data_IF_130485488401
#
_entry.id   IF_130485488401
#
_cell.length_a   1.000
_cell.length_b   1.000
_cell.length_c   1.000
_cell.angle_alpha   90.00
_cell.angle_beta   90.00
_cell.angle_gamma   90.00
#
_symmetry.space_group_name_H-M   'P 1'
#
loop_
_entity.id
_entity.type
_entity.pdbx_description
1 polymer ?
#
# COMPACT_ATOMS: atom_id res chain seq x y z
N UNK A 1 -7.63 -8.42 89.15
CA UNK A 1 -7.35 -9.31 88.14
C UNK A 1 -6.95 -8.53 86.51
N UNK A 2 -6.00 -9.59 86.46
CA UNK A 2 -5.37 -9.21 84.99
C UNK A 2 -6.49 -9.50 84.00
N UNK A 3 -6.43 -8.98 82.67
CA UNK A 3 -6.94 -9.23 81.57
C UNK A 3 -6.73 -8.55 79.94
N UNK A 4 -5.83 -9.21 79.56
CA UNK A 4 -5.16 -8.73 78.86
C UNK A 4 -5.85 -8.74 77.27
N UNK A 5 -4.94 -7.94 76.58
CA UNK A 5 -5.31 -8.58 75.00
C UNK A 5 -6.33 -7.82 74.20
N UNK A 6 -5.64 -6.34 73.52
CA UNK A 6 -5.31 -6.25 72.16
C UNK A 6 -5.86 -7.03 71.15
N UNK A 7 -6.71 -6.69 70.45
CA UNK A 7 -6.25 -6.45 68.85
C UNK A 7 -7.11 -5.41 68.02
N UNK A 8 -6.28 -4.42 67.11
CA UNK A 8 -6.29 -3.60 66.67
C UNK A 8 -7.33 -3.92 65.24
N UNK A 9 -8.13 -3.20 64.63
CA UNK A 9 -8.33 -2.96 63.70
C UNK A 9 -9.14 -1.60 63.07
N UNK A 10 -7.88 -0.44 62.82
CA UNK A 10 -7.30 -0.44 61.51
C UNK A 10 -8.80 -0.04 60.34
N UNK A 11 -8.52 0.93 59.92
CA UNK A 11 -9.06 1.85 58.95
C UNK A 11 -10.50 1.25 58.20
N UNK A 12 -11.70 2.27 58.44
CA UNK A 12 -12.25 1.86 57.05
C UNK A 12 -11.77 2.21 55.90
N UNK A 13 -11.88 1.35 55.24
CA UNK A 13 -11.06 1.79 53.72
C UNK A 13 -12.35 2.23 52.89
N UNK A 14 -12.02 3.88 53.07
CA UNK A 14 -13.10 4.06 51.65
C UNK A 14 -12.67 2.95 50.22
N UNK A 15 -13.69 2.63 49.28
CA UNK A 15 -13.23 1.66 48.18
C UNK A 15 -13.96 2.67 47.49
N UNK A 16 -13.47 3.90 47.30
CA UNK A 16 -13.87 4.65 45.50
C UNK A 16 -13.93 3.50 44.31
N UNK A 17 -14.54 2.50 43.91
CA UNK A 17 -14.64 1.88 42.93
C UNK A 17 -14.57 3.04 41.41
N UNK A 18 -12.99 3.64 41.43
CA UNK A 18 -12.86 4.46 40.48
C UNK A 18 -12.87 3.09 39.17
N UNK A 19 -14.13 2.89 38.22
CA UNK A 19 -14.14 2.61 37.12
C UNK A 19 -13.43 3.57 36.41
N UNK A 20 -12.60 3.32 36.16
CA UNK A 20 -11.67 3.85 34.87
C UNK A 20 -11.49 2.42 34.29
N UNK A 21 -13.07 2.92 32.97
CA UNK A 21 -13.39 2.28 32.29
C UNK A 21 -11.87 2.37 31.28
N UNK A 22 -11.17 1.33 31.31
CA UNK A 22 -10.45 1.61 29.64
C UNK A 22 -10.79 1.70 28.93
N UNK A 23 -10.90 2.97 28.15
CA UNK A 23 -11.00 2.91 26.22
C UNK A 23 -9.63 2.43 25.99
N UNK A 24 -9.92 1.28 25.44
CA UNK A 24 -9.69 0.49 24.33
C UNK A 24 -10.12 1.58 23.23
N UNK A 25 -9.09 1.57 22.45
CA UNK A 25 -10.07 2.52 21.12
C UNK A 25 -10.61 1.46 20.27
N UNK A 26 -12.03 1.42 20.08
CA UNK A 26 -12.66 0.13 19.27
C UNK A 26 -11.75 0.56 18.20
N UNK A 27 -11.39 -0.52 18.05
CA UNK A 27 -10.89 -1.21 16.74
C UNK A 27 -12.12 -0.85 15.53
N UNK A 28 -12.03 0.11 14.74
CA UNK A 28 -13.09 0.48 13.73
C UNK A 28 -13.61 -0.89 13.71
N UNK A 29 -14.65 -1.23 12.83
CA UNK A 29 -15.39 -2.28 12.72
C UNK A 29 -14.92 -2.92 11.58
N UNK A 30 -14.31 -1.85 10.72
CA UNK A 30 -12.86 -2.64 9.59
C UNK A 30 -12.16 -3.57 9.74
N UNK A 31 -11.61 -3.21 10.93
CA UNK A 31 -10.53 -4.22 11.36
C UNK A 31 -10.86 -6.00 11.39
N UNK A 32 -12.12 -6.00 12.25
CA UNK A 32 -12.43 -7.40 12.29
C UNK A 32 -13.23 -8.54 11.04
N UNK A 33 -13.52 -7.55 10.14
CA UNK A 33 -13.49 -8.61 8.78
C UNK A 33 -12.35 -9.05 7.82
N UNK A 34 -10.99 -8.71 8.66
CA UNK A 34 -9.92 -8.57 7.65
C UNK A 34 -9.97 -7.85 6.67
N UNK A 35 -8.87 -7.08 5.57
CA UNK A 35 -9.11 -6.66 4.84
C UNK A 35 -9.12 -7.20 3.16
N UNK A 36 -10.00 -7.12 2.38
CA UNK A 36 -10.62 -7.40 1.44
C UNK A 36 -9.48 -7.23 -0.08
N UNK A 37 -9.53 -7.95 -0.77
CA UNK A 37 -8.68 -7.53 -2.07
C UNK A 37 -8.93 -6.48 -2.80
N UNK A 38 -8.64 -5.02 -3.34
CA UNK A 38 -9.38 -4.18 -4.24
C UNK A 38 -10.11 -4.42 -5.08
N UNK A 39 -9.56 -5.36 -5.67
CA UNK A 39 -9.76 -6.26 -7.23
C UNK A 39 -11.83 -6.43 -6.81
N UNK A 40 -12.01 -7.07 -5.97
CA UNK A 40 -13.72 -7.53 -5.85
C UNK A 40 -13.99 -6.40 -5.26
N UNK A 41 -13.79 -5.75 -5.01
CA UNK A 41 -14.14 -4.50 -3.88
C UNK A 41 -14.32 -3.22 -4.84
N UNK A 42 -13.91 -3.13 -5.58
CA UNK A 42 -13.55 -2.14 -6.86
C UNK A 42 -14.93 -2.66 -7.71
N UNK A 43 -15.40 -3.80 -7.63
CA UNK A 43 -16.16 -4.58 -8.37
C UNK A 43 -17.97 -4.08 -8.13
N UNK A 44 -17.83 -3.97 -6.87
CA UNK A 44 -19.02 -3.42 -5.91
C UNK A 44 -19.66 -1.91 -5.73
N UNK A 45 -20.69 -1.70 -5.27
CA UNK A 45 -20.85 -0.31 -4.72
C UNK A 45 -20.60 -0.33 -3.67
N UNK A 46 -19.05 -1.11 -2.64
CA UNK A 46 -19.11 -0.59 -1.36
C UNK A 46 -17.52 0.06 -1.56
N UNK A 47 -17.53 1.00 -0.74
CA UNK A 47 -16.28 1.67 0.07
C UNK A 47 -15.55 0.95 1.16
N UNK A 48 -14.39 1.12 1.16
CA UNK A 48 -13.71 1.12 2.28
C UNK A 48 -11.90 0.27 2.33
N UNK A 49 -11.36 0.02 3.05
CA UNK A 49 -10.15 -0.53 3.16
C UNK A 49 -9.89 -1.53 2.39
N UNK A 50 -8.78 -1.53 1.58
CA UNK A 50 -8.57 -2.87 0.97
C UNK A 50 -6.86 -3.18 0.39
N UNK A 51 -6.77 -4.24 0.19
CA UNK A 51 -5.38 -4.61 0.11
C UNK A 51 -5.18 -5.20 -2.01
N UNK A 52 -4.08 -4.06 -2.23
CA UNK A 52 -3.28 -5.25 -3.30
C UNK A 52 -1.91 -5.32 -3.06
N UNK A 53 -1.32 -6.43 -4.08
CA UNK A 53 -0.18 -6.92 -3.93
C UNK A 53 0.96 -5.71 -4.56
N UNK A 54 1.85 -5.92 -4.03
CA UNK A 54 2.90 -4.72 -4.89
C UNK A 54 4.52 -5.35 -5.18
N UNK A 55 5.04 -5.00 -6.30
CA UNK A 55 6.46 -5.49 -5.84
C UNK A 55 7.38 -4.41 -5.09
N UNK A 56 8.09 -4.75 -4.28
CA UNK A 56 9.06 -3.71 -3.07
C UNK A 56 10.62 -5.16 -3.42
N UNK A 57 11.59 -4.06 -4.48
CA UNK A 57 13.19 -4.49 -5.20
C UNK A 57 12.89 -6.49 -5.23
N UNK A 58 12.26 -6.54 -5.71
CA UNK A 58 12.06 -7.48 -6.29
C UNK A 58 11.23 -8.68 -5.50
N UNK A 59 10.61 -8.84 -4.25
CA UNK A 59 9.79 -9.43 -3.68
C UNK A 59 7.81 -8.59 -3.73
N UNK A 60 7.35 -9.70 -3.60
CA UNK A 60 6.11 -9.23 -3.88
C UNK A 60 5.57 -9.08 -1.65
N UNK A 61 5.39 -7.86 -1.73
CA UNK A 61 4.05 -7.48 -0.83
C UNK A 61 3.09 -7.70 -0.82
N UNK A 62 2.23 -7.40 0.59
CA UNK A 62 0.93 -6.86 0.29
C UNK A 62 0.95 -5.12 0.49
N UNK A 63 0.25 -4.55 -0.12
CA UNK A 63 -0.09 -3.15 0.01
C UNK A 63 -1.61 -2.85 0.66
N UNK A 64 -1.81 -1.95 1.61
CA UNK A 64 -3.17 -1.37 2.09
C UNK A 64 -3.56 -0.11 2.16
N UNK A 65 -4.40 -0.02 1.38
CA UNK A 65 -5.50 0.88 1.05
C UNK A 65 -6.31 1.75 2.48
N UNK A 66 -5.81 2.46 3.37
CA UNK A 66 -6.97 2.84 4.27
C UNK A 66 -8.41 3.15 4.80
N UNK A 67 -8.25 4.09 3.72
CA UNK A 67 -9.74 4.88 3.51
C UNK A 67 -10.34 4.48 2.06
N UNK A 68 -9.91 3.92 1.31
CA UNK A 68 -10.11 3.65 -0.15
C UNK A 68 -8.98 4.18 -1.15
N UNK A 69 -8.89 3.34 -2.63
CA UNK A 69 -8.12 3.47 -3.19
C UNK A 69 -8.34 4.97 -4.27
N UNK A 70 -9.25 6.09 -3.95
CA UNK A 70 -9.36 7.56 -4.01
C UNK A 70 -8.55 8.66 -4.27
N UNK A 71 -8.58 9.26 -4.79
CA UNK A 71 -7.68 10.41 -4.67
C UNK A 71 -7.86 10.83 -2.99
N UNK A 72 -7.10 11.29 -2.71
CA UNK A 72 -6.42 11.92 -1.35
C UNK A 72 -7.04 14.01 -1.84
N UNK A 73 -8.14 14.35 -1.23
CA UNK A 73 -8.51 15.78 -1.84
C UNK A 73 -7.25 16.78 -0.94
N UNK A 74 -6.82 17.28 -1.62
CA UNK A 74 -5.92 18.60 -1.04
C UNK A 74 -4.54 18.63 -2.02
N UNK A 75 -3.85 20.04 -1.85
CA UNK A 75 -2.83 20.05 -2.43
C UNK A 75 -1.81 19.54 -1.42
N UNK A 76 -0.62 19.33 -1.50
CA UNK A 76 -0.12 17.88 -0.88
C UNK A 76 1.26 18.69 -0.25
N UNK A 77 1.23 19.00 0.74
CA UNK A 77 2.28 19.35 1.32
C UNK A 77 3.14 18.91 2.40
N UNK A 78 3.96 17.41 1.76
CA UNK A 78 4.15 16.36 2.27
C UNK A 78 5.63 16.03 1.08
N UNK A 79 6.70 16.88 2.26
CA UNK A 79 8.29 16.00 1.48
C UNK A 79 8.62 14.95 1.21
N UNK A 80 7.87 14.08 1.98
CA UNK A 80 7.41 12.37 1.16
C UNK A 80 6.72 12.13 0.41
N UNK A 81 6.76 11.94 -0.54
CA UNK A 81 5.74 11.29 -1.63
C UNK A 81 6.32 10.28 -2.31
N UNK A 82 6.13 9.48 -2.17
CA UNK A 82 6.42 7.70 -2.70
C UNK A 82 6.17 7.66 -4.26
N UNK A 83 6.81 7.18 -5.30
CA UNK A 83 6.17 6.89 -6.35
C UNK A 83 5.67 5.56 -6.86
N UNK A 84 4.38 5.28 -7.28
CA UNK A 84 3.57 4.27 -7.48
C UNK A 84 3.57 3.89 -8.92
N UNK A 85 3.98 2.50 -9.40
CA UNK A 85 3.75 2.63 -10.55
C UNK A 85 3.65 1.35 -11.17
N UNK A 86 2.46 1.68 -12.21
CA UNK A 86 1.97 0.63 -12.93
C UNK A 86 2.48 0.04 -13.75
N UNK A 87 2.87 -1.06 -14.21
CA UNK A 87 3.51 -1.67 -14.98
C UNK A 87 2.87 -3.18 -15.69
N UNK A 88 3.31 -3.74 -16.11
CA UNK A 88 2.33 -5.00 -17.16
C UNK A 88 3.14 -6.06 -16.36
N UNK A 89 2.06 -7.24 -16.18
CA UNK A 89 2.48 -8.17 -15.13
C UNK A 89 3.56 -8.98 -15.71
N UNK A 90 4.41 -9.24 -14.11
CA UNK A 90 5.68 -9.73 -14.10
C UNK A 90 5.79 -10.85 -13.34
N UNK A 91 4.66 -12.06 -13.50
CA UNK A 91 4.16 -13.43 -13.39
C UNK A 91 3.16 -13.46 -14.50
N UNK A 92 2.71 -14.77 -14.46
CA UNK A 92 1.33 -15.11 -14.74
C UNK A 92 0.17 -14.50 -13.97
N UNK A 93 0.39 -14.33 -12.66
CA UNK A 93 -0.79 -13.88 -11.88
C UNK A 93 -0.24 -12.27 -11.44
N UNK A 94 -1.19 -11.57 -12.34
CA UNK A 94 -0.98 -10.52 -12.51
C UNK A 94 -1.85 -9.70 -10.63
N UNK A 95 -0.74 -8.56 -10.17
CA UNK A 95 -2.06 -8.30 -9.02
C UNK A 95 -3.16 -7.15 -9.25
N UNK A 96 -3.14 -6.55 -10.27
CA UNK A 96 -4.43 -6.06 -10.77
C UNK A 96 -5.19 -6.80 -12.52
N UNK A 97 -6.21 -6.48 -12.66
CA UNK A 97 -6.71 -6.84 -13.72
C UNK A 97 -8.07 -5.90 -14.25
N UNK A 98 -8.46 -4.99 -13.75
CA UNK A 98 -9.08 -3.62 -14.06
C UNK A 98 -8.00 -2.09 -14.17
N UNK A 99 -8.65 -1.52 -15.33
CA UNK A 99 -9.12 -1.45 -16.05
C UNK A 99 -8.58 -2.77 -17.39
N UNK A 100 -7.33 -2.90 -17.02
CA UNK A 100 -6.44 -3.82 -17.62
C UNK A 100 -5.63 -4.64 -16.60
N UNK A 101 -4.75 -6.03 -16.77
CA UNK A 101 -4.17 -6.55 -16.24
C UNK A 101 -2.83 -6.07 -16.17
N UNK A 102 -2.38 -5.68 -14.97
CA UNK A 102 -0.95 -4.87 -14.66
C UNK A 102 -0.32 -5.33 -13.61
N UNK A 103 0.66 -5.14 -12.75
CA UNK A 103 1.04 -5.06 -11.99
C UNK A 103 1.70 -3.73 -10.54
N UNK A 104 1.55 -3.49 -9.59
CA UNK A 104 2.53 -2.04 -9.17
C UNK A 104 3.89 -2.47 -8.84
N UNK A 105 4.39 -1.42 -8.67
CA UNK A 105 6.14 -1.29 -8.11
C UNK A 105 6.47 -0.27 -6.74
N UNK A 106 6.66 -0.17 -5.79
CA UNK A 106 7.42 0.90 -5.35
C UNK A 106 8.78 0.68 -4.58
N UNK A 107 8.90 1.67 -4.18
CA UNK A 107 10.86 2.15 -4.04
C UNK A 107 11.09 1.23 -2.32
N UNK A 108 9.93 1.34 -1.46
CA UNK A 108 10.05 1.33 -0.12
C UNK A 108 8.95 1.05 0.69
N UNK A 109 8.78 0.49 1.54
CA UNK A 109 7.44 0.22 3.08
C UNK A 109 7.44 1.09 3.49
N UNK A 110 7.96 2.13 3.63
CA UNK A 110 7.79 3.21 4.35
C UNK A 110 6.43 4.29 3.74
N UNK A 111 5.83 4.16 3.06
CA UNK A 111 4.98 5.01 2.41
C UNK A 111 3.80 5.32 2.72
N UNK A 112 3.49 6.34 3.58
CA UNK A 112 1.88 6.64 3.81
C UNK A 112 1.34 7.26 2.41
N UNK A 113 1.95 8.00 1.53
CA UNK A 113 1.22 8.65 0.81
C UNK A 113 2.09 8.53 -1.07
N UNK A 114 1.71 8.22 -1.92
CA UNK A 114 2.20 7.78 -3.32
C UNK A 114 1.31 8.89 -3.95
N UNK A 115 2.33 8.84 -5.47
CA UNK A 115 2.15 9.56 -6.85
C UNK A 115 1.87 8.24 -7.91
N UNK A 116 0.59 8.54 -8.66
CA UNK A 116 1.14 7.19 -9.50
C UNK A 116 1.27 8.06 -11.05
N UNK A 117 1.74 6.76 -11.57
CA UNK A 117 2.35 6.86 -12.60
C UNK A 117 2.33 5.29 -13.85
N UNK A 118 2.13 5.63 -14.97
CA UNK A 118 1.76 4.11 -15.81
C UNK A 118 3.50 4.39 -16.65
N UNK A 119 3.98 3.27 -16.73
CA UNK A 119 5.42 3.10 -17.51
C UNK A 119 5.04 1.94 -18.81
N UNK A 120 5.46 2.86 -19.70
CA UNK A 120 5.04 2.68 -21.08
C UNK A 120 7.02 2.57 -21.75
N UNK A 121 6.98 1.78 -22.59
CA UNK A 121 7.89 1.84 -23.33
C UNK A 121 8.33 2.95 -24.29
N UNK A 122 9.00 3.62 -24.44
CA UNK A 122 9.29 4.58 -24.95
C UNK A 122 9.70 4.01 -26.98
N UNK A 123 9.60 5.42 -27.81
CA UNK A 123 9.80 4.70 -29.16
C UNK A 123 11.52 4.24 -29.36
N UNK A 124 12.74 4.75 -28.57
CA UNK A 124 14.11 4.62 -28.11
C UNK A 124 13.64 3.06 -27.80
N UNK A 125 13.21 2.88 -26.59
CA UNK A 125 13.40 1.69 -26.01
C UNK A 125 12.62 0.24 -27.13
N UNK A 126 12.04 0.78 -27.57
CA UNK A 126 11.22 -0.20 -28.82
C UNK A 126 11.46 -0.34 -29.75
N UNK A 127 12.58 0.40 -30.65
CA UNK A 127 13.13 0.51 -31.19
C UNK A 127 14.60 -0.28 -31.27
N UNK A 128 15.20 -0.23 -30.15
CA UNK A 128 16.48 -1.24 -30.00
C UNK A 128 16.41 -2.05 -29.33
N UNK A 129 14.36 -2.72 -29.38
CA UNK A 129 14.21 -3.80 -28.46
C UNK A 129 14.82 -3.94 -27.46
N UNK A 130 15.02 -3.10 -26.36
CA UNK A 130 15.42 -2.78 -24.97
C UNK A 130 14.00 -2.58 -24.21
N UNK A 131 13.09 -2.25 -24.62
CA UNK A 131 11.27 -2.15 -23.62
C UNK A 131 10.69 -3.34 -24.40
N UNK A 132 10.36 -4.02 -23.93
CA UNK A 132 9.44 -4.84 -24.24
C UNK A 132 7.91 -4.68 -23.71
N UNK A 133 7.12 -4.80 -24.42
CA UNK A 133 5.05 -5.21 -23.77
C UNK A 133 4.66 -6.23 -24.34
N UNK A 134 3.77 -6.79 -22.93
CA UNK A 134 3.44 -7.93 -23.20
C UNK A 134 2.67 -8.32 -24.63
N UNK A 135 1.61 -7.21 -24.60
CA UNK A 135 0.50 -7.39 -25.29
C UNK A 135 0.25 -5.72 -25.99
N UNK A 136 -0.89 -6.00 -26.78
CA UNK A 136 -1.27 -4.76 -27.39
C UNK A 136 -2.71 -3.57 -27.33
N UNK A 137 -3.32 -4.26 -26.68
CA UNK A 137 -4.53 -3.68 -25.50
C UNK A 137 -4.29 -2.42 -24.51
N UNK A 138 -3.05 -2.55 -24.04
CA UNK A 138 -2.37 -1.41 -23.27
C UNK A 138 -1.18 -1.39 -23.26
N UNK A 139 -0.22 -0.61 -23.70
CA UNK A 139 1.24 -1.05 -23.86
C UNK A 139 1.96 -0.83 -22.55
N UNK A 140 2.04 -1.33 -21.24
CA UNK A 140 2.99 -1.50 -20.03
C UNK A 140 3.84 -1.93 -20.64
N UNK A 141 4.94 -1.50 -19.96
CA UNK A 141 6.13 -2.12 -20.04
C UNK A 141 6.47 -2.99 -19.55
N UNK A 142 6.75 -4.13 -19.89
CA UNK A 142 7.02 -5.65 -18.58
C UNK A 142 8.17 -6.03 -18.56
N UNK A 143 9.70 -5.62 -19.54
CA UNK A 143 11.07 -5.70 -19.38
C UNK A 143 11.84 -4.52 -20.07
N UNK A 144 12.84 -4.51 -19.22
CA UNK A 144 13.77 -3.40 -20.14
C UNK A 144 15.39 -4.34 -19.83
N UNK A 145 16.22 -4.45 -20.74
CA UNK A 145 16.87 -5.31 -21.49
C UNK A 145 16.86 -6.73 -20.62
N UNK A 146 15.55 -7.19 -20.95
CA UNK A 146 15.37 -8.93 -20.78
C UNK A 146 14.99 -8.57 -18.76
N UNK A 147 15.22 -7.72 -18.08
CA UNK A 147 15.30 -7.09 -16.42
C UNK A 147 14.10 -6.98 -16.25
N UNK A 148 13.34 -7.45 -15.01
CA UNK A 148 11.92 -7.88 -14.82
C UNK A 148 11.66 -5.97 -13.92
N UNK A 149 10.69 -5.44 -14.22
CA UNK A 149 10.18 -4.15 -13.14
C UNK A 149 9.96 -4.17 -11.93
N UNK A 150 10.46 -4.99 -11.58
CA UNK A 150 10.13 -5.19 -9.64
C UNK A 150 10.56 -4.39 -9.24
N UNK A 151 11.45 -3.47 -9.44
CA UNK A 151 12.08 -2.40 -8.26
C UNK A 151 11.69 -1.15 -9.38
N UNK A 152 11.69 -0.27 -7.70
CA UNK A 152 11.63 1.08 -8.60
C UNK A 152 12.89 1.71 -9.81
N UNK A 153 14.28 1.37 -8.53
CA UNK A 153 15.23 1.77 -9.17
C UNK A 153 15.64 1.12 -10.67
N UNK A 154 15.00 0.15 -11.41
CA UNK A 154 15.31 -0.18 -12.79
C UNK A 154 14.05 0.54 -13.50
N UNK A 155 13.10 0.90 -12.87
CA UNK A 155 11.99 2.00 -13.61
C UNK A 155 12.68 3.15 -13.95
N UNK A 156 13.34 3.83 -12.66
CA UNK A 156 13.91 4.95 -12.75
C UNK A 156 15.24 5.19 -13.50
N UNK A 157 15.77 4.35 -13.58
CA UNK A 157 17.04 3.51 -14.18
C UNK A 157 16.74 4.05 -15.78
N UNK A 158 15.85 2.93 -15.89
CA UNK A 158 15.59 2.90 -17.45
C UNK A 158 14.72 4.69 -18.39
N UNK A 159 13.92 4.83 -17.49
CA UNK A 159 13.50 6.05 -17.93
C UNK A 159 14.42 7.19 -17.68
N UNK A 160 15.43 7.47 -16.91
CA UNK A 160 16.61 8.23 -17.36
C UNK A 160 17.71 7.50 -18.60
N UNK A 161 17.67 7.21 -18.54
CA UNK A 161 17.93 6.38 -19.62
C UNK A 161 17.22 6.39 -21.35
N UNK A 162 16.11 6.74 -21.26
CA UNK A 162 15.24 7.18 -21.91
C UNK A 162 14.45 5.81 -22.50
N UNK A 163 14.68 4.98 -21.92
CA UNK A 163 13.86 3.51 -22.66
C UNK A 163 12.66 3.56 -22.42
N UNK A 164 12.27 3.77 -21.28
CA UNK A 164 10.75 4.27 -20.61
C UNK A 164 10.17 5.36 -20.58
N UNK A 165 8.90 5.51 -20.74
CA UNK A 165 8.37 7.02 -20.28
C UNK A 165 7.35 6.84 -19.22
N UNK A 166 7.75 7.63 -18.31
CA UNK A 166 6.44 7.64 -17.28
C UNK A 166 5.51 8.54 -17.35
N UNK A 167 3.94 7.99 -17.50
CA UNK A 167 3.66 9.05 -17.55
C UNK A 167 1.99 9.10 -16.29
N UNK A 168 2.76 10.24 -16.00
CA UNK A 168 1.80 10.41 -14.62
C UNK A 168 0.24 10.83 -14.99
N UNK A 169 -0.06 10.19 -13.76
CA UNK A 169 -1.78 9.97 -14.16
C UNK A 169 -2.60 11.07 -13.00
N UNK A 170 -1.65 12.01 -12.37
CA UNK A 170 -2.38 13.12 -11.29
C UNK A 170 -2.93 12.62 -10.13
N UNK A 171 -2.81 11.18 -9.91
CA UNK A 171 -3.05 10.44 -8.96
C UNK A 171 -2.49 10.02 -7.85
N UNK A 172 -3.37 11.00 -6.60
CA UNK A 172 -2.52 10.16 -5.19
C UNK A 172 -3.19 10.26 -3.90
N UNK A 173 -2.40 8.91 -3.44
CA UNK A 173 -3.22 8.23 -2.59
C UNK A 173 -2.43 7.64 -1.07
N UNK A 174 -3.42 7.71 -0.04
CA UNK A 174 -2.49 6.56 1.05
C UNK A 174 -2.89 5.30 0.44
N UNK A 175 -1.41 4.67 1.36
CA UNK A 175 -1.42 3.40 0.95
C UNK A 175 -0.21 3.07 2.06
N UNK A 176 -0.24 2.22 3.04
CA UNK A 176 0.83 1.35 3.54
C UNK A 176 1.00 -0.14 3.14
N UNK A 177 2.59 -0.23 3.40
CA UNK A 177 2.85 -1.56 2.61
C UNK A 177 3.25 -2.29 3.95
N UNK A 178 2.57 -3.56 3.89
CA UNK A 178 2.72 -4.38 5.49
C UNK A 178 3.44 -5.85 4.51
N UNK A 179 3.36 -6.46 5.79
CA UNK A 179 3.99 -8.03 5.42
C UNK A 179 3.29 -9.15 4.82
N UNK A 180 4.21 -10.36 4.19
CA UNK A 180 3.49 -11.14 3.47
C UNK A 180 2.13 -11.73 4.26
#
# INVERSE_FOLDING_TARGET
MIDKKRRTNVLLAAVILAAVAFLVPAASPAQAAGLINCVPLSLTDRSGACWESVWVNGVERRMVFPQEAKEFPGAIHSDRVGNFYVIAPQTDTPQGALPFRHDHTVADTHFTKLHGFLVFCSEAGIISRSCETPTPSFPLARTINGQTLKSATAIESAASSGLVTLFDTGATFAAIVTGK
#
